data_IF_593963197178
#
_entry.id   IF_593963197178
#
_cell.length_a   1.000
_cell.length_b   1.000
_cell.length_c   1.000
_cell.angle_alpha   90.00
_cell.angle_beta   90.00
_cell.angle_gamma   90.00
#
_symmetry.space_group_name_H-M   'P 1'
#
loop_
_entity.id
_entity.type
_entity.pdbx_description
1 polymer ?
#
# COMPACT_ATOMS: atom_id res chain seq x y z
N UNK A 1 31.41 65.24 18.97
CA UNK A 1 30.90 64.71 17.63
C UNK A 1 30.80 65.36 16.52
N UNK A 2 31.40 64.88 15.43
CA UNK A 2 31.43 65.69 14.28
C UNK A 2 29.91 65.38 13.43
N UNK A 3 29.31 66.32 12.65
CA UNK A 3 28.02 65.76 11.73
C UNK A 3 28.13 64.50 11.29
N UNK A 4 29.27 64.31 10.63
CA UNK A 4 29.99 63.09 10.07
C UNK A 4 29.67 61.72 11.44
N UNK A 5 29.64 61.72 12.16
CA UNK A 5 30.05 60.80 12.94
C UNK A 5 28.28 60.83 13.55
N UNK A 6 27.42 62.11 13.66
CA UNK A 6 26.05 61.97 13.61
C UNK A 6 25.54 61.10 12.71
N UNK A 7 25.87 61.82 11.45
CA UNK A 7 24.93 60.90 10.26
C UNK A 7 25.50 59.08 10.30
N UNK A 8 26.84 58.72 10.40
CA UNK A 8 26.82 57.28 10.87
C UNK A 8 25.75 56.78 11.93
N UNK A 9 26.05 57.05 12.60
CA UNK A 9 24.72 56.40 13.80
C UNK A 9 23.45 56.52 13.41
N UNK A 10 22.94 58.00 12.60
CA UNK A 10 21.55 57.70 12.44
C UNK A 10 21.18 56.60 11.29
N UNK A 11 22.28 56.52 10.41
CA UNK A 11 22.08 55.68 9.11
C UNK A 11 22.39 53.77 10.01
N UNK A 12 22.90 53.41 11.30
CA UNK A 12 23.34 52.26 11.98
C UNK A 12 21.65 52.39 12.71
N UNK A 13 20.91 53.36 13.30
CA UNK A 13 19.44 53.12 13.94
C UNK A 13 18.32 53.22 13.32
N UNK A 14 18.68 53.28 11.87
CA UNK A 14 17.84 53.45 10.88
C UNK A 14 17.75 52.22 10.02
N UNK A 15 18.81 51.36 10.34
CA UNK A 15 19.13 50.00 9.13
C UNK A 15 18.34 49.34 10.47
N UNK A 16 19.11 49.22 11.85
CA UNK A 16 18.83 48.45 12.72
C UNK A 16 17.04 48.49 13.14
N UNK A 17 16.34 49.35 12.89
CA UNK A 17 15.45 49.95 13.06
C UNK A 17 14.22 48.69 12.05
N UNK A 18 15.09 49.24 10.87
CA UNK A 18 14.38 47.97 9.53
C UNK A 18 14.50 46.70 9.83
N UNK A 19 15.97 45.79 10.05
CA UNK A 19 15.97 44.82 10.09
C UNK A 19 15.01 43.95 11.62
N UNK A 20 14.63 44.97 12.24
CA UNK A 20 14.25 44.82 13.69
C UNK A 20 12.55 44.43 12.97
N UNK A 21 12.10 44.94 11.90
CA UNK A 21 10.67 45.45 11.36
C UNK A 21 10.53 44.39 10.61
N UNK A 22 11.04 43.91 9.62
CA UNK A 22 11.32 42.91 8.91
C UNK A 22 11.69 41.39 9.72
N UNK A 23 12.22 40.98 10.39
CA UNK A 23 12.58 40.15 11.20
C UNK A 23 10.52 39.86 11.74
N UNK A 24 10.75 40.77 12.99
CA UNK A 24 9.12 40.92 13.50
C UNK A 24 7.70 40.37 12.53
N UNK A 25 7.50 41.08 11.33
CA UNK A 25 6.90 40.48 10.29
C UNK A 25 6.89 39.04 9.45
N UNK A 26 8.14 38.25 9.54
CA UNK A 26 8.23 37.22 9.04
C UNK A 26 8.09 36.30 10.15
N UNK A 27 8.39 36.51 11.72
CA UNK A 27 7.70 35.76 12.70
C UNK A 27 6.21 35.74 12.31
N UNK A 28 5.79 36.69 12.16
CA UNK A 28 4.11 36.74 12.65
C UNK A 28 3.39 36.19 11.41
N UNK A 29 4.26 36.42 10.44
CA UNK A 29 3.52 35.66 8.63
C UNK A 29 4.01 33.80 9.00
N UNK A 30 5.29 33.32 9.68
CA UNK A 30 5.04 32.04 9.54
C UNK A 30 4.09 31.63 11.03
N UNK A 31 3.97 32.53 11.88
CA UNK A 31 3.04 32.62 13.02
C UNK A 31 1.21 31.61 12.58
N UNK A 32 0.90 32.93 11.50
CA UNK A 32 -0.45 32.90 10.95
C UNK A 32 -0.43 31.61 10.01
N UNK A 33 0.75 31.21 9.41
CA UNK A 33 0.64 30.21 8.34
C UNK A 33 0.62 28.66 9.49
N UNK A 34 1.58 28.44 10.67
CA UNK A 34 1.10 27.52 11.59
C UNK A 34 -0.63 27.73 12.08
N UNK A 35 -0.64 28.89 12.30
CA UNK A 35 -2.40 28.48 12.52
C UNK A 35 -3.18 28.10 11.44
N UNK A 36 -3.27 28.88 10.56
CA UNK A 36 -3.83 28.03 9.34
C UNK A 36 -3.79 26.96 9.00
N UNK A 37 -2.42 26.11 8.85
CA UNK A 37 -2.51 24.85 9.12
C UNK A 37 -3.04 23.65 10.38
N UNK A 38 -2.99 24.29 11.83
CA UNK A 38 -3.50 23.92 12.85
C UNK A 38 -5.09 23.74 12.94
N UNK A 39 -5.59 24.93 12.46
CA UNK A 39 -7.06 24.63 12.09
C UNK A 39 -7.85 24.07 10.62
N UNK A 40 -6.87 23.50 10.08
CA UNK A 40 -7.78 22.60 8.93
C UNK A 40 -7.09 21.03 9.22
N UNK A 41 -5.71 20.85 9.80
CA UNK A 41 -5.23 19.55 9.54
C UNK A 41 -5.70 19.00 11.26
N UNK A 42 -6.02 17.56 11.29
CA UNK A 42 -6.81 17.11 12.34
C UNK A 42 -5.63 15.92 12.32
N UNK A 43 -4.93 15.38 13.79
CA UNK A 43 -3.67 14.47 13.80
C UNK A 43 -4.77 13.14 13.49
N UNK A 44 -3.57 12.39 12.58
CA UNK A 44 -4.24 11.43 12.33
C UNK A 44 -4.50 10.06 14.03
N UNK A 45 -3.61 10.37 14.79
CA UNK A 45 -4.57 9.61 16.15
C UNK A 45 -5.95 10.01 16.50
N UNK A 46 -5.97 11.43 16.19
CA UNK A 46 -7.56 12.09 16.87
C UNK A 46 -8.60 10.38 15.68
N UNK A 47 -8.18 11.07 14.19
CA UNK A 47 -8.76 10.15 13.46
C UNK A 47 -9.00 8.37 13.41
N UNK A 48 -8.03 8.16 14.11
CA UNK A 48 -8.24 6.34 14.50
C UNK A 48 -8.56 6.39 15.43
N UNK A 49 -8.97 7.12 16.07
CA UNK A 49 -10.53 7.01 17.32
C UNK A 49 -12.10 6.51 16.43
N UNK A 50 -12.38 5.23 17.04
CA UNK A 50 -13.49 4.49 16.24
C UNK A 50 -14.71 5.68 15.73
N UNK A 51 -14.95 6.89 16.25
CA UNK A 51 -15.84 7.71 15.81
C UNK A 51 -15.99 8.10 14.63
N UNK A 52 -14.61 7.96 13.66
CA UNK A 52 -13.93 7.99 12.16
C UNK A 52 -14.40 6.93 11.32
N UNK A 53 -14.32 5.23 11.85
CA UNK A 53 -14.27 4.25 11.23
C UNK A 53 -14.88 4.41 10.40
N UNK A 54 -16.24 5.08 10.18
CA UNK A 54 -17.38 5.41 9.51
C UNK A 54 -17.07 6.12 7.99
N UNK A 55 -16.06 6.84 7.51
CA UNK A 55 -14.94 7.69 6.91
C UNK A 55 -14.55 6.36 5.57
N UNK A 56 -13.98 5.27 6.01
CA UNK A 56 -13.50 4.22 5.08
C UNK A 56 -14.96 3.39 4.59
N UNK A 57 -15.30 3.70 3.37
CA UNK A 57 -16.12 3.09 2.66
C UNK A 57 -15.79 1.79 3.26
N UNK A 58 -16.31 0.51 3.71
CA UNK A 58 -16.25 -0.94 3.38
C UNK A 58 -15.99 -1.41 1.61
N UNK A 59 -14.73 -1.21 1.73
CA UNK A 59 -14.26 -2.33 0.55
C UNK A 59 -15.02 -3.40 0.08
N UNK A 60 -16.32 -3.11 -0.63
CA UNK A 60 -16.84 -4.18 -0.92
C UNK A 60 -15.97 -5.40 -1.71
N UNK A 61 -15.60 -6.00 -0.78
CA UNK A 61 -14.94 -7.04 -1.28
C UNK A 61 -16.03 -8.49 -2.24
N UNK A 62 -15.38 -8.24 -3.31
CA UNK A 62 -16.10 -9.69 -3.90
C UNK A 62 -16.06 -10.45 -3.48
N UNK A 63 -16.49 -11.65 -3.58
CA UNK A 63 -16.29 -13.07 -3.30
C UNK A 63 -16.44 -14.26 -4.44
N UNK A 64 -15.20 -14.92 -4.28
CA UNK A 64 -14.88 -15.28 -5.41
C UNK A 64 -14.97 -16.87 -5.48
N UNK A 65 -14.93 -17.83 -5.59
CA UNK A 65 -15.48 -19.37 -5.47
C UNK A 65 -13.98 -20.43 -6.00
N UNK A 66 -13.04 -21.24 -5.47
CA UNK A 66 -12.31 -21.51 -6.24
C UNK A 66 -12.66 -23.30 -6.07
N UNK A 67 -12.91 -24.30 -6.30
CA UNK A 67 -13.81 -25.21 -5.72
C UNK A 67 -12.80 -26.35 -7.05
N UNK A 68 -12.07 -27.58 -5.97
CA UNK A 68 -10.93 -28.42 -6.19
C UNK A 68 -10.95 -29.45 -4.99
N UNK A 69 -10.58 -30.75 -5.55
CA UNK A 69 -10.81 -32.15 -4.45
C UNK A 69 -12.05 -32.13 -3.84
N UNK A 70 -13.31 -31.36 -3.96
CA UNK A 70 -14.20 -31.59 -3.57
C UNK A 70 -14.36 -30.46 -2.35
N UNK A 71 -13.35 -29.37 -2.33
CA UNK A 71 -13.82 -28.24 -1.40
C UNK A 71 -13.33 -27.17 -1.96
N UNK A 72 -13.94 -26.08 -1.15
CA UNK A 72 -14.25 -24.70 -1.63
C UNK A 72 -13.28 -23.66 -1.18
N UNK A 73 -12.55 -22.75 -1.82
CA UNK A 73 -11.98 -21.73 -0.94
C UNK A 73 -12.25 -20.19 -1.87
N UNK A 74 -12.37 -19.38 -0.54
CA UNK A 74 -13.01 -18.13 -0.66
C UNK A 74 -11.39 -17.47 -1.37
N UNK A 75 -11.99 -16.79 -2.60
CA UNK A 75 -10.91 -15.80 -3.36
C UNK A 75 -11.10 -14.26 -3.26
N UNK A 76 -10.38 -13.41 -3.49
CA UNK A 76 -11.07 -11.97 -3.34
C UNK A 76 -10.20 -10.89 -4.66
N UNK A 77 -9.94 -11.62 -5.49
CA UNK A 77 -9.48 -11.29 -6.95
C UNK A 77 -9.74 -12.32 -8.02
N UNK A 78 -10.67 -11.11 -8.48
CA UNK A 78 -11.61 -11.97 -9.83
C UNK A 78 -10.58 -12.42 -10.97
N UNK A 79 -9.55 -12.00 -11.21
CA UNK A 79 -8.64 -12.39 -12.45
C UNK A 79 -7.70 -13.59 -11.90
N UNK A 80 -7.38 -13.77 -10.08
CA UNK A 80 -6.69 -15.44 -10.31
C UNK A 80 -7.86 -16.33 -9.73
N UNK A 81 -9.27 -16.31 -9.31
CA UNK A 81 -10.32 -16.92 -9.73
C UNK A 81 -10.14 -17.24 -10.71
N UNK A 82 -10.47 -16.65 -12.20
CA UNK A 82 -10.69 -16.76 -13.54
C UNK A 82 -9.42 -17.86 -13.94
N UNK A 83 -7.85 -17.31 -13.72
CA UNK A 83 -7.22 -17.99 -14.17
C UNK A 83 -6.59 -19.25 -13.40
N UNK A 84 -7.12 -19.42 -12.07
CA UNK A 84 -7.09 -20.56 -11.36
C UNK A 84 -8.19 -21.81 -13.12
N UNK A 85 -9.19 -21.11 -12.41
CA UNK A 85 -10.36 -21.84 -13.54
C UNK A 85 -9.96 -22.42 -14.62
N UNK A 86 -9.17 -21.41 -15.63
CA UNK A 86 -8.28 -21.99 -16.95
C UNK A 86 -7.15 -22.85 -16.89
N UNK A 87 -6.49 -23.42 -15.71
CA UNK A 87 -6.05 -25.04 -15.38
C UNK A 87 -6.20 -25.84 -15.86
N UNK A 88 -5.91 -26.50 -15.94
CA UNK A 88 -6.29 -28.37 -16.43
C UNK A 88 -6.39 -28.57 -14.59
N UNK A 89 -7.42 -29.98 -14.79
CA UNK A 89 -8.37 -29.92 -13.70
C UNK A 89 -7.13 -30.62 -12.21
N UNK A 90 -5.90 -31.44 -13.03
CA UNK A 90 -5.06 -31.74 -11.94
C UNK A 90 -4.02 -30.99 -11.54
N UNK A 91 -3.75 -30.06 -12.40
CA UNK A 91 -2.81 -28.82 -11.52
C UNK A 91 -3.74 -27.72 -10.87
N UNK A 92 -5.12 -27.40 -10.93
CA UNK A 92 -5.97 -27.20 -10.11
C UNK A 92 -5.72 -27.91 -8.63
N UNK A 93 -6.28 -28.97 -9.02
CA UNK A 93 -5.70 -29.71 -7.48
C UNK A 93 -4.71 -29.74 -6.97
N UNK A 94 -3.21 -30.19 -7.37
CA UNK A 94 -1.99 -29.89 -7.31
C UNK A 94 -1.96 -28.72 -6.52
N UNK A 95 -2.51 -27.40 -7.09
CA UNK A 95 -2.21 -26.02 -6.28
C UNK A 95 -3.32 -26.28 -5.65
N UNK A 96 -4.81 -26.34 -5.01
CA UNK A 96 -5.59 -26.55 -4.07
C UNK A 96 -4.59 -27.13 -3.08
N UNK A 97 -4.20 -28.72 -3.10
CA UNK A 97 -3.66 -29.34 -2.06
C UNK A 97 -2.35 -28.78 -1.47
N UNK A 98 -1.48 -27.77 -1.96
CA UNK A 98 -0.31 -27.05 -1.54
C UNK A 98 -0.79 -25.80 -0.93
N UNK A 99 -1.63 -24.90 -1.77
CA UNK A 99 -1.46 -23.51 -0.93
C UNK A 99 -2.90 -23.65 -0.03
N UNK A 100 -3.93 -23.79 -0.64
CA UNK A 100 -5.02 -24.62 0.44
C UNK A 100 -5.12 -25.53 1.65
N UNK A 101 -4.68 -26.22 1.07
CA UNK A 101 -4.43 -27.89 2.16
C UNK A 101 -2.95 -27.85 2.81
N UNK A 102 -2.15 -26.88 2.41
CA UNK A 102 -0.76 -26.53 2.82
C UNK A 102 0.09 -28.30 2.50
N UNK A 103 -0.57 -29.17 2.22
CA UNK A 103 0.05 -30.66 1.90
C UNK A 103 1.49 -30.59 1.50
N UNK A 104 2.12 -30.93 1.91
CA UNK A 104 3.89 -31.00 1.59
C UNK A 104 3.83 -31.58 0.25
N UNK A 105 4.86 -31.79 -0.74
CA UNK A 105 4.96 -32.13 -2.04
C UNK A 105 4.98 -33.52 -2.42
N UNK A 106 5.15 -34.09 -1.24
CA UNK A 106 5.59 -35.57 -0.72
C UNK A 106 4.16 -36.44 -0.81
N UNK A 107 3.24 -35.72 -0.20
CA UNK A 107 1.89 -36.00 -0.19
C UNK A 107 1.27 -35.75 -1.06
N UNK A 108 1.54 -35.00 -2.03
CA UNK A 108 0.88 -34.21 -3.28
C UNK A 108 1.30 -35.40 -4.27
N UNK A 109 2.61 -35.63 -4.04
CA UNK A 109 3.38 -36.82 -5.29
C UNK A 109 2.66 -37.82 -4.82
N UNK A 110 2.34 -38.22 -3.84
CA UNK A 110 1.93 -39.87 -3.62
C UNK A 110 0.35 -39.73 -4.02
N UNK A 111 -0.43 -38.68 -3.60
CA UNK A 111 -1.64 -38.64 -4.03
C UNK A 111 -2.01 -38.75 -5.36
N UNK A 112 -1.45 -38.16 -6.23
CA UNK A 112 -1.12 -38.10 -8.15
C UNK A 112 0.08 -39.59 -8.12
N UNK A 113 -0.07 -40.29 -7.69
CA UNK A 113 0.94 -41.18 -8.11
C UNK A 113 2.70 -41.26 -8.77
N UNK A 114 2.81 -40.03 -7.75
CA UNK A 114 4.45 -39.53 -8.46
C UNK A 114 5.38 -38.98 -7.70
N UNK A 115 6.44 -38.83 -7.66
CA UNK A 115 7.72 -38.54 -6.69
C UNK A 115 6.87 -37.49 -6.67
N UNK A 116 7.74 -36.94 -5.01
CA UNK A 116 7.96 -35.50 -4.65
C UNK A 116 8.20 -34.10 -5.55
N UNK A 117 9.95 -34.88 -6.75
CA UNK A 117 10.19 -33.79 -7.30
C UNK A 117 9.67 -33.59 -8.64
N UNK A 118 8.62 -34.35 -9.28
CA UNK A 118 7.61 -34.56 -10.03
C UNK A 118 6.23 -33.30 -9.23
N UNK A 119 5.67 -33.84 -8.64
CA UNK A 119 4.58 -32.88 -7.61
C UNK A 119 5.14 -31.54 -8.20
N UNK A 120 6.26 -31.11 -6.72
CA UNK A 120 6.91 -29.78 -7.38
C UNK A 120 6.96 -28.77 -8.24
N UNK A 121 7.47 -29.85 -9.47
CA UNK A 121 8.15 -29.38 -11.26
C UNK A 121 6.26 -29.05 -11.37
N UNK A 122 4.98 -29.67 -11.31
CA UNK A 122 3.99 -30.16 -11.65
C UNK A 122 3.92 -28.34 -10.83
N UNK A 123 3.55 -28.55 -9.87
CA UNK A 123 3.42 -27.37 -9.50
C UNK A 123 3.57 -25.73 -9.71
N UNK A 124 5.17 -25.81 -9.97
CA UNK A 124 6.13 -24.55 -10.63
C UNK A 124 5.15 -24.32 -12.04
N UNK A 125 5.01 -25.38 -13.14
CA UNK A 125 4.93 -25.14 -13.88
C UNK A 125 3.28 -24.73 -14.32
N UNK A 126 2.17 -25.02 -13.01
CA UNK A 126 1.29 -24.11 -12.91
C UNK A 126 1.16 -22.70 -12.07
N UNK A 127 1.49 -22.68 -11.69
CA UNK A 127 2.36 -21.16 -11.07
C UNK A 127 3.08 -20.74 -12.48
N UNK A 128 4.02 -20.92 -12.99
CA UNK A 128 4.81 -20.41 -14.20
C UNK A 128 3.05 -19.75 -15.32
N UNK A 129 2.57 -20.54 -15.59
CA UNK A 129 1.09 -20.36 -16.43
C UNK A 129 0.08 -19.50 -15.83
N UNK A 130 0.00 -19.49 -14.65
CA UNK A 130 -0.83 -18.89 -13.42
C UNK A 130 -0.16 -17.14 -14.05
N UNK A 131 1.08 -16.98 -13.43
CA UNK A 131 1.51 -15.83 -14.09
C UNK A 131 1.55 -15.39 -15.29
N UNK A 132 1.52 -15.84 -16.15
CA UNK A 132 1.67 -15.54 -17.49
C UNK A 132 0.03 -15.09 -17.81
N UNK A 133 -0.98 -15.72 -17.68
CA UNK A 133 -1.97 -15.46 -18.04
C UNK A 133 -2.62 -14.34 -17.24
N UNK A 134 -2.19 -13.80 -16.02
CA UNK A 134 -2.17 -12.65 -14.77
C UNK A 134 -1.36 -11.56 -15.78
N UNK A 135 -0.55 -11.63 -16.27
CA UNK A 135 0.40 -10.87 -16.63
C UNK A 135 -0.18 -10.31 -18.51
N UNK A 136 -0.96 -11.64 -18.92
CA UNK A 136 -1.37 -10.81 -20.30
C UNK A 136 -2.69 -9.81 -19.86
N UNK A 137 -3.68 -10.17 -18.81
CA UNK A 137 -4.74 -9.53 -18.44
C UNK A 137 -4.73 -8.56 -18.31
N UNK A 138 -3.49 -7.82 -17.43
CA UNK A 138 -3.00 -6.20 -17.40
C UNK A 138 -3.00 -5.21 -18.59
N UNK A 139 -2.61 -5.87 -19.34
CA UNK A 139 -2.75 -5.55 -20.94
C UNK A 139 -3.69 -5.47 -21.85
N UNK A 140 -4.55 -5.65 -21.52
CA UNK A 140 -6.42 -5.94 -22.25
C UNK A 140 -6.65 -4.73 -21.44
#
# INVERSE_FOLDING_TARGET
MTEDEAYKVHIQYTFNAFCKVVIRHAAIDEILKMRRRWEREVSLDYLMNEKFVQLAEPEQLEEYLFTACGQTAVLYHAELAAALALLPEQAQEEIFRYYFLRQPQRVIGVHIGRTRSTAGRHIQLALQRLRKEMEVSRYE
#
